data_IF_078176553776
#
_entry.id   IF_078176553776
#
_cell.length_a   1.000
_cell.length_b   1.000
_cell.length_c   1.000
_cell.angle_alpha   90.00
_cell.angle_beta   90.00
_cell.angle_gamma   90.00
#
_symmetry.space_group_name_H-M   'P 1'
#
loop_
_entity.id
_entity.type
_entity.pdbx_description
1 polymer ?
#
# COMPACT_ATOMS: atom_id res chain seq x y z
N UNK A 1 -8.18 15.21 -7.26
CA UNK A 1 -8.37 14.06 -6.26
C UNK A 1 -9.14 13.25 -6.98
N UNK A 2 -8.75 12.00 -7.68
CA UNK A 2 -9.06 11.41 -8.59
C UNK A 2 -10.70 10.82 -8.15
N UNK A 3 -11.04 10.24 -7.00
CA UNK A 3 -12.41 9.61 -6.90
C UNK A 3 -13.39 11.02 -6.31
N UNK A 4 -13.40 11.90 -6.09
CA UNK A 4 -13.84 12.81 -4.67
C UNK A 4 -13.93 12.51 -3.61
N UNK A 5 -14.83 12.91 -2.78
CA UNK A 5 -14.81 12.22 -1.47
C UNK A 5 -16.12 11.48 -0.99
N UNK A 6 -16.84 11.38 -2.03
CA UNK A 6 -18.40 10.48 -1.84
C UNK A 6 -18.05 9.08 -1.69
N UNK A 7 -17.30 8.14 -1.79
CA UNK A 7 -16.17 7.26 -1.57
C UNK A 7 -15.18 7.16 -0.84
N UNK A 8 -14.62 8.15 -0.37
CA UNK A 8 -13.15 8.28 0.07
C UNK A 8 -13.25 7.21 1.66
N UNK A 9 -14.23 7.29 1.88
CA UNK A 9 -14.26 5.87 3.29
C UNK A 9 -14.19 4.56 3.22
N UNK A 10 -14.77 4.39 1.85
CA UNK A 10 -14.68 2.93 1.25
C UNK A 10 -13.29 2.70 0.30
N UNK A 11 -12.54 3.46 -0.05
CA UNK A 11 -11.17 3.34 -0.54
C UNK A 11 -10.62 3.23 0.40
N UNK A 12 -10.39 4.20 1.13
CA UNK A 12 -9.68 3.95 2.65
C UNK A 12 -9.89 2.83 3.32
N UNK A 13 -10.71 2.16 3.66
CA UNK A 13 -11.06 1.35 4.12
C UNK A 13 -10.09 0.01 3.33
N UNK A 14 -10.51 -0.14 1.69
CA UNK A 14 -9.85 -1.14 1.35
C UNK A 14 -8.40 -1.28 1.15
N UNK A 15 -7.44 0.45 1.31
CA UNK A 15 -6.12 0.47 1.74
C UNK A 15 -5.84 0.07 2.77
N UNK A 16 -6.56 0.45 4.06
CA UNK A 16 -5.97 -0.17 5.44
C UNK A 16 -6.48 -1.52 4.94
N UNK A 17 -7.53 -1.90 5.04
CA UNK A 17 -7.65 -3.89 4.91
C UNK A 17 -5.99 -4.37 4.52
N UNK A 18 -5.71 -4.00 3.02
CA UNK A 18 -4.68 -4.20 2.24
C UNK A 18 -3.44 -4.28 2.99
N UNK A 19 -3.02 -3.05 3.98
CA UNK A 19 -2.14 -2.86 4.48
C UNK A 19 -2.53 -4.05 5.95
N UNK A 20 -3.48 -4.34 6.75
CA UNK A 20 -3.38 -4.97 7.82
C UNK A 20 -3.44 -6.46 7.28
N UNK A 21 -3.48 -7.01 6.33
CA UNK A 21 -3.03 -7.90 5.67
C UNK A 21 -1.37 -8.31 5.24
N UNK A 22 -1.12 -7.00 4.75
CA UNK A 22 0.19 -6.75 4.60
C UNK A 22 1.25 -7.14 5.97
N UNK A 23 0.97 -6.04 6.89
CA UNK A 23 1.16 -6.18 8.68
C UNK A 23 1.13 -7.09 8.92
N UNK A 24 0.07 -8.28 8.86
CA UNK A 24 0.01 -9.63 9.71
C UNK A 24 0.95 -10.55 8.91
N UNK A 25 1.12 -10.63 7.62
CA UNK A 25 2.28 -11.50 6.85
C UNK A 25 3.59 -11.30 7.39
N UNK A 26 3.88 -9.77 7.25
CA UNK A 26 4.68 -9.62 7.39
C UNK A 26 5.85 -9.66 8.80
N UNK A 27 4.85 -9.59 9.77
CA UNK A 27 5.58 -9.57 11.19
C UNK A 27 5.63 -11.21 11.41
N UNK A 28 4.32 -12.26 10.71
CA UNK A 28 4.39 -13.60 11.35
C UNK A 28 5.41 -14.42 10.34
N UNK A 29 5.70 -14.00 9.06
CA UNK A 29 6.86 -14.63 8.35
C UNK A 29 8.47 -14.13 8.58
N UNK A 30 8.00 -12.88 8.96
CA UNK A 30 9.22 -12.19 9.67
C UNK A 30 9.71 -13.01 10.86
N UNK A 31 9.01 -13.60 11.92
CA UNK A 31 9.46 -14.35 13.10
C UNK A 31 9.68 -15.77 12.45
N UNK A 32 8.78 -16.66 11.36
CA UNK A 32 8.89 -17.71 10.86
C UNK A 32 10.14 -17.83 10.36
N UNK A 33 11.03 -17.04 9.31
CA UNK A 33 11.77 -16.82 8.93
C UNK A 33 13.02 -17.06 10.04
N UNK A 34 13.32 -15.97 10.61
CA UNK A 34 14.02 -16.06 11.72
C UNK A 34 13.69 -17.28 12.59
N UNK A 35 13.32 -18.05 12.55
CA UNK A 35 12.82 -19.57 13.54
C UNK A 35 13.55 -20.51 12.65
N UNK A 36 13.48 -20.28 11.47
CA UNK A 36 14.11 -21.53 10.23
C UNK A 36 15.55 -20.91 10.16
N UNK A 37 16.00 -20.12 9.86
CA UNK A 37 17.30 -19.56 9.65
C UNK A 37 18.12 -18.82 10.56
N UNK A 38 17.65 -18.30 11.38
CA UNK A 38 18.60 -17.84 12.47
C UNK A 38 18.74 -16.21 12.06
N UNK A 39 18.35 -16.06 10.48
CA UNK A 39 18.37 -14.61 10.24
C UNK A 39 17.33 -13.56 9.94
N UNK A 40 17.63 -12.54 9.52
CA UNK A 40 16.68 -11.39 9.07
C UNK A 40 16.72 -11.31 7.86
N UNK A 41 18.32 -11.39 6.94
CA UNK A 41 18.40 -10.98 5.84
C UNK A 41 17.68 -11.58 4.47
N UNK A 42 16.91 -12.87 4.57
CA UNK A 42 15.49 -12.90 3.32
C UNK A 42 14.82 -11.88 3.59
N UNK A 43 14.25 -11.94 5.19
CA UNK A 43 12.95 -10.85 5.11
C UNK A 43 13.43 -9.33 4.80
N UNK A 44 15.01 -8.31 5.12
CA UNK A 44 15.30 -7.35 4.08
C UNK A 44 15.28 -7.70 3.23
N UNK A 45 15.34 -8.52 2.18
CA UNK A 45 15.77 -8.51 0.41
C UNK A 45 14.51 -8.58 0.25
N UNK A 46 13.43 -9.43 0.71
CA UNK A 46 11.77 -9.27 0.33
C UNK A 46 11.50 -7.96 0.76
N UNK A 47 11.37 -7.07 1.45
CA UNK A 47 10.81 -5.81 1.82
C UNK A 47 11.76 -4.89 0.99
N UNK A 48 13.03 -4.81 0.78
CA UNK A 48 13.94 -3.89 -0.20
C UNK A 48 12.85 -4.02 -1.50
N UNK A 49 12.88 -5.36 -2.48
CA UNK A 49 11.99 -6.03 -3.61
C UNK A 49 10.32 -5.31 -3.86
N UNK A 50 9.68 -5.31 -2.44
CA UNK A 50 8.52 -4.81 -2.33
C UNK A 50 8.62 -3.21 -2.36
N UNK A 51 9.58 -2.70 -1.18
CA UNK A 51 9.87 -1.24 -1.65
C UNK A 51 10.16 -0.51 -2.97
N UNK A 52 10.93 -1.26 -3.33
CA UNK A 52 11.12 -0.54 -4.43
C UNK A 52 10.30 -0.95 -5.58
N UNK A 53 9.78 -1.99 -6.03
CA UNK A 53 7.96 -2.42 -6.91
C UNK A 53 6.87 -1.58 -6.29
N UNK A 54 6.90 -1.00 -5.30
CA UNK A 54 6.10 0.02 -4.67
C UNK A 54 6.06 1.31 -5.35
N UNK A 55 7.53 1.69 -5.08
CA UNK A 55 7.86 2.97 -5.89
C UNK A 55 7.72 3.07 -7.51
N UNK A 56 8.02 1.87 -8.33
CA UNK A 56 8.13 2.05 -9.68
C UNK A 56 6.51 2.23 -9.78
N UNK A 57 5.14 1.25 -8.96
CA UNK A 57 4.10 1.16 -9.22
C UNK A 57 3.55 2.81 -9.31
N UNK A 58 4.20 3.58 -7.85
CA UNK A 58 3.52 4.89 -7.87
C UNK A 58 4.04 5.89 -9.15
N UNK A 59 5.03 5.67 -9.95
CA UNK A 59 5.92 6.89 -10.47
C UNK A 59 5.06 7.11 -11.79
N UNK A 60 4.70 6.25 -11.92
CA UNK A 60 3.72 6.77 -13.63
C UNK A 60 1.83 7.20 -13.19
N UNK A 61 1.65 7.43 -12.16
CA UNK A 61 0.59 7.83 -11.63
C UNK A 61 0.23 9.31 -11.76
N UNK A 62 -0.44 9.74 -12.81
CA UNK A 62 -0.61 11.13 -13.23
C UNK A 62 -1.84 11.73 -12.43
N UNK A 63 -2.02 12.61 -11.45
CA UNK A 63 -2.95 13.24 -10.85
C UNK A 63 -4.05 14.30 -11.90
N UNK A 64 -4.88 13.27 -12.41
CA UNK A 64 -5.58 14.67 -13.28
C UNK A 64 -6.20 15.32 -12.53
N UNK A 65 -6.38 16.88 -12.36
CA UNK A 65 -7.49 17.65 -11.67
C UNK A 65 -8.97 17.40 -11.99
N UNK A 66 -9.95 16.92 -11.18
CA UNK A 66 -11.07 17.02 -11.29
C UNK A 66 -11.86 17.89 -11.70
N UNK A 67 -12.59 18.26 -12.44
CA UNK A 67 -13.11 19.59 -12.62
C UNK A 67 -14.45 19.56 -11.88
N UNK A 68 -14.26 20.65 -10.86
CA UNK A 68 -15.13 20.58 -9.99
C UNK A 68 -16.30 21.39 -10.61
N UNK A 69 -17.50 20.32 -10.37
CA UNK A 69 -18.29 20.74 -10.50
C UNK A 69 -19.15 22.22 -10.85
N UNK A 70 -19.54 23.14 -11.10
CA UNK A 70 -19.58 24.19 -10.39
C UNK A 70 -20.36 24.32 -9.48
N UNK A 71 -20.77 24.82 -8.32
CA UNK A 71 -22.31 24.21 -7.42
C UNK A 71 -23.01 25.14 -8.17
N UNK A 72 -23.97 24.61 -8.38
CA UNK A 72 -25.20 25.67 -9.17
C UNK A 72 -25.87 26.17 -7.65
N UNK A 73 -25.99 27.48 -8.51
CA UNK A 73 -26.77 28.45 -7.64
C UNK A 73 -28.30 28.01 -7.27
#
# INVERSE_FOLDING_TARGET
KLFGTANLAMLFGIVMLAHQIGGFFGAYLGGYVFQVTGSYDWVWSVDLVLAAGAALVHLPIREKPVPRAAAGA
#
